data_IF_164367494737
#
_entry.id   IF_164367494737
#
_cell.length_a   1.000
_cell.length_b   1.000
_cell.length_c   1.000
_cell.angle_alpha   90.00
_cell.angle_beta   90.00
_cell.angle_gamma   90.00
#
_symmetry.space_group_name_H-M   'P 1'
#
loop_
_entity.id
_entity.type
_entity.pdbx_description
1 polymer ?
#
# COMPACT_ATOMS: atom_id res chain seq x y z
N UNK A 1 16.43 -26.31 -26.28
CA UNK A 1 17.56 -26.28 -25.78
C UNK A 1 15.99 -24.60 -24.86
N UNK A 2 16.29 -24.58 -23.40
CA UNK A 2 14.87 -24.23 -22.91
C UNK A 2 15.62 -22.54 -22.68
N UNK A 3 14.88 -21.99 -23.11
CA UNK A 3 15.01 -20.57 -22.75
C UNK A 3 15.24 -20.63 -21.24
N UNK A 4 16.39 -19.79 -21.58
CA UNK A 4 16.72 -19.39 -19.60
C UNK A 4 15.63 -18.45 -19.67
N UNK A 5 14.85 -18.54 -19.06
CA UNK A 5 14.31 -17.56 -17.85
C UNK A 5 14.74 -16.55 -16.90
N UNK A 6 15.50 -15.81 -17.16
CA UNK A 6 16.25 -14.82 -16.12
C UNK A 6 15.15 -14.03 -15.64
N UNK A 7 15.57 -14.88 -13.95
CA UNK A 7 14.73 -14.48 -12.74
C UNK A 7 14.75 -13.04 -12.81
N UNK A 8 13.26 -12.71 -13.59
CA UNK A 8 13.34 -10.64 -13.49
C UNK A 8 13.56 -10.72 -11.92
N UNK A 9 14.48 -10.26 -11.39
CA UNK A 9 14.83 -9.17 -9.90
C UNK A 9 14.48 -8.24 -9.99
N UNK A 10 13.27 -7.77 -10.28
CA UNK A 10 12.65 -6.37 -10.34
C UNK A 10 11.35 -7.11 -10.43
N UNK A 11 10.03 -6.20 -9.44
CA UNK A 11 8.37 -5.70 -9.29
C UNK A 11 8.06 -7.21 -11.02
N UNK A 12 7.58 -7.75 -10.74
CA UNK A 12 6.87 -8.33 -11.54
C UNK A 12 5.83 -7.21 -11.95
N UNK A 13 5.52 -6.98 -13.58
CA UNK A 13 4.53 -5.72 -13.94
C UNK A 13 3.60 -5.68 -13.66
N UNK A 14 2.87 -6.67 -12.91
CA UNK A 14 1.64 -6.67 -12.10
C UNK A 14 1.83 -6.00 -10.49
N UNK A 15 2.87 -6.38 -9.76
CA UNK A 15 3.25 -6.10 -8.56
C UNK A 15 3.39 -4.09 -8.96
N UNK A 16 4.32 -3.99 -9.92
CA UNK A 16 4.50 -2.35 -9.71
C UNK A 16 3.35 -1.64 -10.25
N UNK A 17 2.56 -2.20 -10.52
CA UNK A 17 1.32 -1.58 -11.40
C UNK A 17 0.17 -1.70 -10.11
N UNK A 18 0.34 -2.91 -9.17
CA UNK A 18 -1.01 -2.88 -7.36
C UNK A 18 0.35 -1.96 -6.75
N UNK A 19 0.94 -1.35 -6.36
CA UNK A 19 2.37 -0.99 -6.10
C UNK A 19 2.10 0.82 -6.19
N UNK A 20 1.85 0.99 -7.32
CA UNK A 20 1.34 2.39 -8.25
C UNK A 20 0.22 2.96 -7.41
N UNK A 21 -0.96 1.40 -7.95
CA UNK A 21 -2.59 1.89 -7.64
C UNK A 21 -2.59 2.31 -5.90
N UNK A 22 -2.09 1.44 -5.60
CA UNK A 22 -2.54 1.47 -4.18
C UNK A 22 -1.58 2.65 -3.68
N UNK A 23 -0.11 3.40 -4.06
CA UNK A 23 0.26 4.26 -3.60
C UNK A 23 -0.44 5.45 -3.96
N UNK A 24 -1.43 6.19 -4.52
CA UNK A 24 -1.51 6.89 -5.67
C UNK A 24 -3.32 7.06 -4.70
N UNK A 25 -4.21 5.99 -4.19
CA UNK A 25 -5.26 5.68 -3.67
C UNK A 25 -5.11 6.04 -2.39
N UNK A 26 -3.92 5.70 -1.53
CA UNK A 26 -3.88 5.62 0.18
C UNK A 26 -3.23 7.55 -0.14
N UNK A 27 -2.55 7.86 -1.04
CA UNK A 27 -2.23 9.19 -0.84
C UNK A 27 -3.24 9.76 -0.85
N UNK A 28 -3.79 9.99 -2.34
CA UNK A 28 -5.17 10.52 -2.53
C UNK A 28 -6.14 10.88 -1.23
N UNK A 29 -6.33 9.27 -0.57
CA UNK A 29 -7.15 9.92 0.69
C UNK A 29 -6.39 10.69 1.91
N UNK A 30 -5.26 10.45 2.38
CA UNK A 30 -4.21 11.06 3.53
C UNK A 30 -4.41 12.77 3.15
N UNK A 31 -4.14 12.91 1.65
CA UNK A 31 -4.50 14.45 1.46
C UNK A 31 -6.04 15.27 1.95
N UNK A 32 -6.88 14.53 1.63
CA UNK A 32 -8.45 14.10 1.68
C UNK A 32 -8.58 14.82 3.16
N UNK A 33 -7.92 13.94 4.37
CA UNK A 33 -8.08 14.09 5.65
C UNK A 33 -7.38 15.22 6.29
N UNK A 34 -6.37 15.59 5.87
CA UNK A 34 -5.27 16.54 5.83
C UNK A 34 -6.10 17.82 5.58
N UNK A 35 -6.86 18.09 4.68
CA UNK A 35 -7.91 19.23 4.27
C UNK A 35 -9.02 19.42 5.48
N UNK A 36 -9.69 18.08 5.95
CA UNK A 36 -10.32 18.10 6.92
C UNK A 36 -9.68 18.52 8.05
N UNK A 37 -8.25 18.54 9.11
CA UNK A 37 -8.30 18.70 10.05
C UNK A 37 -6.34 17.95 10.18
N UNK A 38 -5.59 19.30 10.53
CA UNK A 38 -4.27 19.13 10.54
C UNK A 38 -4.23 17.93 11.01
N UNK A 39 -4.44 17.69 12.62
CA UNK A 39 -4.12 16.37 13.36
C UNK A 39 -4.60 15.03 12.51
N UNK A 40 -6.01 15.24 11.89
CA UNK A 40 -6.08 13.77 11.09
C UNK A 40 -5.10 13.79 10.23
N UNK A 41 -4.80 14.73 9.49
CA UNK A 41 -4.08 14.60 7.94
C UNK A 41 -2.14 14.17 8.71
N UNK A 42 -1.91 14.73 9.62
CA UNK A 42 -0.98 13.90 10.23
C UNK A 42 -0.81 12.24 10.36
N UNK A 43 -2.27 12.26 11.34
CA UNK A 43 -2.18 10.58 11.85
C UNK A 43 -2.35 9.88 10.79
N UNK A 44 -3.19 10.59 9.46
CA UNK A 44 -3.46 9.61 8.21
C UNK A 44 -2.23 9.50 7.27
N UNK A 45 -0.63 10.50 6.84
CA UNK A 45 -0.20 10.36 6.57
C UNK A 45 1.04 9.51 7.22
N UNK A 46 1.03 9.12 8.55
CA UNK A 46 1.81 8.39 9.36
C UNK A 46 1.67 7.22 8.96
N UNK A 47 -0.15 7.25 8.77
CA UNK A 47 -0.70 5.27 8.69
C UNK A 47 -0.21 5.50 7.35
N UNK A 48 -0.53 6.15 6.24
CA UNK A 48 -0.33 6.14 5.26
C UNK A 48 1.05 5.34 4.59
N UNK A 49 2.01 5.95 5.03
CA UNK A 49 3.33 5.35 5.02
C UNK A 49 4.10 4.39 5.51
N UNK A 50 3.80 4.23 6.94
CA UNK A 50 3.41 2.58 7.57
C UNK A 50 2.89 1.90 6.58
N UNK A 51 1.92 2.11 6.13
CA UNK A 51 1.07 0.89 5.00
C UNK A 51 1.87 0.73 3.70
N UNK A 52 2.26 2.25 2.98
CA UNK A 52 3.40 1.81 1.89
C UNK A 52 4.21 0.84 2.38
N UNK A 53 5.13 1.20 3.30
CA UNK A 53 6.45 0.63 3.80
C UNK A 53 6.46 -0.96 3.88
N UNK A 54 5.05 -1.54 4.43
CA UNK A 54 4.52 -2.47 4.56
C UNK A 54 4.29 -3.40 3.13
N UNK A 55 3.27 -2.52 2.11
CA UNK A 55 3.38 -3.17 1.20
C UNK A 55 4.19 -3.23 0.17
N UNK A 56 5.55 -2.40 0.34
CA UNK A 56 6.61 -2.43 -0.61
C UNK A 56 7.42 -3.57 -0.15
N UNK A 57 7.74 -4.00 1.61
CA UNK A 57 8.17 -4.85 2.04
C UNK A 57 7.62 -6.31 1.83
N UNK A 58 6.48 -6.46 1.56
CA UNK A 58 5.81 -7.33 1.23
C UNK A 58 5.86 -7.53 -0.28
N UNK A 59 5.81 -6.85 -1.12
CA UNK A 59 5.65 -7.02 -2.58
C UNK A 59 7.52 -7.65 -2.62
N UNK A 60 8.17 -7.17 -2.23
CA UNK A 60 9.71 -7.37 -2.29
C UNK A 60 10.02 -8.60 -1.70
N UNK A 61 8.99 -9.18 -0.48
CA UNK A 61 9.21 -10.90 -0.81
C UNK A 61 8.95 -11.57 -1.78
N UNK A 62 9.86 -12.53 -2.03
CA UNK A 62 10.21 -13.44 -3.41
C UNK A 62 8.99 -14.50 -3.26
N UNK A 63 7.57 -13.85 -2.76
CA UNK A 63 6.65 -14.98 -2.83
C UNK A 63 5.31 -15.33 -3.92
N UNK A 64 4.83 -16.47 -4.48
CA UNK A 64 4.30 -16.41 -5.46
C UNK A 64 3.19 -15.14 -5.38
N UNK A 65 2.85 -14.93 -6.58
CA UNK A 65 2.34 -13.83 -7.39
C UNK A 65 1.01 -13.47 -6.70
N UNK A 66 -0.06 -14.62 -6.53
CA UNK A 66 -1.56 -14.57 -5.71
C UNK A 66 -1.20 -14.00 -4.52
N UNK A 67 -0.38 -14.56 -3.65
CA UNK A 67 0.37 -14.68 -2.26
C UNK A 67 0.16 -12.89 -1.78
N UNK A 68 1.00 -12.37 -3.42
CA UNK A 68 1.42 -10.84 -3.09
C UNK A 68 0.47 -9.98 -3.19
N UNK A 69 -0.44 -10.60 -4.28
CA UNK A 69 -1.61 -9.57 -4.78
C UNK A 69 -2.38 -9.88 -3.38
N UNK A 70 -3.01 -11.35 -2.76
CA UNK A 70 -4.34 -11.07 -2.15
C UNK A 70 -3.43 -10.52 -0.26
N UNK A 71 -1.77 -10.33 -0.36
CA UNK A 71 -1.04 -9.54 0.96
C UNK A 71 -1.69 -8.11 0.57
N UNK A 72 -1.17 -7.34 -0.45
CA UNK A 72 -1.27 -6.44 -0.98
C UNK A 72 -3.12 -5.04 -0.75
N UNK A 73 -4.01 -6.37 -1.15
CA UNK A 73 -5.05 -6.09 -0.71
C UNK A 73 -5.29 -5.82 0.43
N UNK A 74 -5.49 -7.03 1.34
CA UNK A 74 -5.26 -7.03 2.81
C UNK A 74 -4.11 -5.85 3.62
N UNK A 75 -2.90 -5.32 3.29
CA UNK A 75 -2.36 -4.06 3.91
C UNK A 75 -3.38 -2.97 3.32
N UNK A 76 -3.45 -3.10 1.84
CA UNK A 76 -4.72 -1.46 1.69
C UNK A 76 -6.27 -1.28 2.38
N UNK A 77 -6.56 -2.55 2.85
CA UNK A 77 -7.37 -2.60 3.29
C UNK A 77 -7.28 -2.63 5.16
N UNK A 78 -6.15 -3.01 5.80
CA UNK A 78 -5.98 -2.70 7.03
C UNK A 78 -5.67 -1.07 7.11
N UNK A 79 -4.96 -0.78 6.18
CA UNK A 79 -4.14 1.03 6.16
C UNK A 79 -5.50 2.10 6.18
N UNK A 80 -6.76 1.59 5.28
CA UNK A 80 -8.09 2.30 5.25
C UNK A 80 -8.48 1.98 6.21
N UNK A 81 -8.86 1.04 7.12
CA UNK A 81 -9.49 0.44 8.41
C UNK A 81 -9.01 1.34 9.29
N UNK A 82 -7.94 1.47 9.86
CA UNK A 82 -7.10 2.33 10.69
C UNK A 82 -7.38 3.58 10.52
N UNK A 83 -7.23 4.36 9.30
CA UNK A 83 -7.96 6.07 8.68
C UNK A 83 -9.13 6.12 9.32
N UNK A 84 -10.36 4.83 8.75
CA UNK A 84 -11.29 5.19 9.11
C UNK A 84 -11.85 5.15 10.93
N UNK A 85 -11.01 4.35 11.10
CA UNK A 85 -10.91 4.72 13.23
C UNK A 85 -10.65 5.97 13.34
N UNK A 86 -9.69 6.78 12.71
CA UNK A 86 -8.60 7.63 13.38
C UNK A 86 -9.37 8.25 12.84
N UNK A 87 -10.80 8.75 11.80
CA UNK A 87 -11.45 9.70 11.68
C UNK A 87 -12.43 9.61 12.09
N UNK A 88 -12.80 8.71 13.49
CA UNK A 88 -14.31 8.56 13.79
C UNK A 88 -13.64 9.13 15.25
N UNK A 89 -12.38 9.30 15.80
CA UNK A 89 -11.84 9.39 17.01
C UNK A 89 -11.31 11.10 17.12
N UNK A 90 -10.82 11.47 15.69
CA UNK A 90 -10.14 12.63 15.34
C UNK A 90 -11.16 13.98 15.07
N UNK A 91 -12.39 13.61 14.34
CA UNK A 91 -13.68 13.91 14.37
C UNK A 91 -14.67 14.42 15.41
#
# INVERSE_FOLDING_TARGET
MKPTDEPTSGLQGLDFAVAIFATMFLATGAVMDALRSVVLGAASLATTGLGLWLLLRWLKSGRPQAVRFAGAVLIVALTLGVRLLLGKVLL
#
